data_IF_423663091271
#
_entry.id   IF_423663091271
#
_cell.length_a   1.000
_cell.length_b   1.000
_cell.length_c   1.000
_cell.angle_alpha   90.00
_cell.angle_beta   90.00
_cell.angle_gamma   90.00
#
_symmetry.space_group_name_H-M   'P 1'
#
loop_
_entity.id
_entity.type
_entity.pdbx_description
1 polymer ?
#
# COMPACT_ATOMS: atom_id res chain seq x y z
N UNK A 1 5.82 28.57 1.55
CA UNK A 1 4.54 27.09 1.97
C UNK A 1 6.07 25.89 2.18
N UNK A 2 5.65 25.53 3.60
CA UNK A 2 6.43 24.28 3.75
C UNK A 2 6.31 23.04 3.00
N UNK A 3 7.02 22.72 3.24
CA UNK A 3 7.52 21.41 2.31
C UNK A 3 6.61 19.93 2.68
N UNK A 4 6.12 19.17 2.15
CA UNK A 4 5.20 18.20 2.51
C UNK A 4 6.01 17.23 2.30
N UNK A 5 6.02 15.93 3.38
CA UNK A 5 6.57 14.87 3.43
C UNK A 5 5.48 13.66 3.94
N UNK A 6 5.38 12.78 2.93
CA UNK A 6 4.77 11.08 3.71
C UNK A 6 5.66 10.12 3.61
N UNK A 7 5.81 10.01 5.48
CA UNK A 7 6.55 9.01 6.09
C UNK A 7 6.19 7.65 5.60
N UNK A 8 7.41 6.69 4.98
CA UNK A 8 7.02 5.51 4.81
C UNK A 8 7.49 4.36 5.56
N UNK A 9 9.06 4.95 5.84
CA UNK A 9 9.17 3.65 7.35
C UNK A 9 9.16 4.73 8.52
N UNK A 10 8.36 4.00 9.35
CA UNK A 10 8.88 4.36 10.85
C UNK A 10 10.24 4.63 11.48
N UNK A 11 10.45 6.30 11.68
CA UNK A 11 11.91 6.49 12.06
C UNK A 11 12.23 7.29 13.38
N UNK A 12 12.61 7.01 14.33
CA UNK A 12 13.36 8.23 15.60
C UNK A 12 13.89 8.99 14.72
N UNK A 13 13.79 10.60 14.81
CA UNK A 13 14.47 11.59 14.63
C UNK A 13 13.94 12.88 14.93
N UNK A 14 14.66 13.97 15.30
CA UNK A 14 14.95 15.15 15.68
C UNK A 14 13.35 15.84 15.53
N UNK A 15 12.72 16.39 16.66
CA UNK A 15 11.36 17.07 16.65
C UNK A 15 11.30 18.51 16.63
N UNK A 16 12.95 19.04 17.23
CA UNK A 16 12.89 20.56 17.52
C UNK A 16 14.16 21.24 16.84
N UNK A 17 14.38 22.33 16.29
CA UNK A 17 15.54 23.04 15.61
C UNK A 17 16.95 22.23 16.47
N UNK A 18 16.67 22.45 18.18
CA UNK A 18 17.65 22.06 18.92
C UNK A 18 18.31 20.73 18.47
N UNK A 19 18.15 19.70 18.47
CA UNK A 19 17.77 18.36 17.84
C UNK A 19 17.86 17.52 19.58
N UNK A 20 17.31 18.35 20.19
CA UNK A 20 17.14 18.02 21.48
C UNK A 20 15.95 16.88 21.94
N UNK A 21 14.96 17.17 20.88
CA UNK A 21 13.98 16.44 21.08
C UNK A 21 13.92 15.30 20.02
N UNK A 22 13.54 14.53 20.37
CA UNK A 22 13.34 12.96 19.63
C UNK A 22 12.26 12.66 19.75
N UNK A 23 11.31 12.77 18.43
CA UNK A 23 9.94 12.23 17.72
C UNK A 23 9.91 10.84 17.25
N UNK A 24 9.38 9.85 17.24
CA UNK A 24 9.04 8.66 16.43
C UNK A 24 7.94 8.98 15.11
N UNK A 25 8.49 8.97 13.49
CA UNK A 25 7.83 9.66 12.84
C UNK A 25 7.39 8.11 12.50
N UNK A 26 5.81 8.03 12.39
CA UNK A 26 4.73 7.70 12.34
C UNK A 26 4.81 7.02 10.57
N UNK A 27 4.38 5.78 10.42
CA UNK A 27 4.11 5.48 8.82
C UNK A 27 2.56 6.23 8.17
N UNK A 28 2.77 6.62 7.18
CA UNK A 28 1.83 7.57 6.97
C UNK A 28 1.30 8.85 7.36
N UNK A 29 2.34 9.63 8.10
CA UNK A 29 2.11 10.65 8.59
C UNK A 29 2.71 11.47 7.80
N UNK A 30 1.64 12.27 7.41
CA UNK A 30 2.24 13.41 6.46
C UNK A 30 2.64 14.96 7.39
N UNK A 31 3.84 15.23 7.13
CA UNK A 31 4.52 16.46 7.95
C UNK A 31 4.65 17.48 6.99
N UNK A 32 4.33 18.60 7.51
CA UNK A 32 5.07 20.20 6.70
C UNK A 32 6.16 20.47 7.61
N UNK A 33 7.01 20.97 6.66
CA UNK A 33 8.45 21.44 7.50
C UNK A 33 8.12 22.39 7.99
N UNK A 34 8.28 22.67 9.79
CA UNK A 34 8.78 23.78 10.24
C UNK A 34 9.95 24.63 10.00
N UNK A 35 10.76 24.45 9.20
CA UNK A 35 11.98 25.16 8.76
C UNK A 35 13.18 24.31 8.33
N UNK A 36 14.43 24.70 7.57
CA UNK A 36 15.33 24.45 7.18
C UNK A 36 15.89 22.80 7.94
N UNK A 37 15.90 23.19 9.31
CA UNK A 37 16.50 21.41 10.24
C UNK A 37 15.50 20.99 10.04
N UNK A 38 14.32 20.45 9.48
CA UNK A 38 13.33 19.79 9.07
C UNK A 38 13.44 19.55 8.02
N UNK A 39 13.86 20.03 7.31
CA UNK A 39 13.68 19.74 5.62
C UNK A 39 15.06 18.78 5.51
N UNK A 40 15.93 19.36 6.54
CA UNK A 40 17.17 18.36 6.03
C UNK A 40 17.23 17.15 6.78
N UNK A 41 15.85 16.82 7.95
CA UNK A 41 15.86 15.82 8.68
C UNK A 41 15.62 14.92 7.51
N UNK A 42 14.19 15.47 7.01
CA UNK A 42 13.37 14.70 6.23
C UNK A 42 14.00 14.51 4.66
N UNK A 43 15.12 15.33 4.26
CA UNK A 43 15.61 14.95 3.04
C UNK A 43 17.06 13.44 2.92
N UNK A 44 17.24 13.26 4.41
CA UNK A 44 17.93 12.38 4.81
C UNK A 44 16.71 11.28 4.88
N UNK A 45 15.41 11.39 5.12
CA UNK A 45 14.85 10.79 5.43
C UNK A 45 14.07 9.84 3.89
N UNK A 46 14.25 10.99 2.84
CA UNK A 46 13.75 10.95 1.07
C UNK A 46 15.06 9.95 0.42
N UNK A 47 16.12 10.39 0.67
CA UNK A 47 17.66 9.91 0.27
C UNK A 47 17.66 8.70 0.67
N UNK A 48 17.29 8.29 1.80
CA UNK A 48 17.11 6.78 2.39
C UNK A 48 15.89 5.88 2.04
N UNK A 49 14.44 6.50 1.19
CA UNK A 49 13.72 5.56 0.86
C UNK A 49 12.52 5.51 2.08
N UNK A 50 12.53 6.28 3.27
CA UNK A 50 12.21 6.45 4.43
C UNK A 50 10.99 7.46 4.48
N UNK A 51 10.87 8.71 3.25
CA UNK A 51 10.11 9.57 3.26
C UNK A 51 10.08 9.95 1.69
N UNK A 52 8.88 10.26 1.17
CA UNK A 52 8.43 10.76 0.12
C UNK A 52 8.40 12.42 0.28
N UNK A 53 9.22 12.89 -0.55
CA UNK A 53 8.12 14.47 -0.78
C UNK A 53 6.61 14.85 -1.09
N UNK A 54 5.81 15.09 -0.70
CA UNK A 54 4.32 15.33 -1.44
C UNK A 54 4.15 16.63 -1.61
N UNK A 55 4.39 16.84 -3.02
CA UNK A 55 4.47 18.13 -3.74
C UNK A 55 2.65 19.00 -4.59
N UNK A 56 2.33 17.85 -4.03
CA UNK A 56 0.86 18.27 -4.20
C UNK A 56 -0.32 19.12 -3.00
N UNK A 57 -0.60 19.84 -2.93
CA UNK A 57 -1.23 20.92 -1.87
C UNK A 57 -2.91 20.38 -2.08
N UNK A 58 -3.19 19.58 -3.25
CA UNK A 58 -4.29 19.14 -3.68
C UNK A 58 -4.95 17.74 -3.08
N UNK A 59 -5.17 17.61 -1.84
CA UNK A 59 -5.97 16.20 -1.58
C UNK A 59 -7.03 15.73 -2.19
N UNK A 60 -7.69 16.78 -3.06
CA UNK A 60 -8.92 16.21 -3.88
C UNK A 60 -7.90 15.24 -5.44
N UNK A 61 -7.23 15.02 -5.37
CA UNK A 61 -6.32 14.64 -6.44
C UNK A 61 -5.67 12.79 -5.69
N UNK A 62 -5.71 13.40 -4.59
CA UNK A 62 -5.07 11.84 -3.75
C UNK A 62 -5.71 10.89 -3.48
N UNK A 63 -7.51 11.52 -3.19
CA UNK A 63 -8.77 10.29 -2.92
C UNK A 63 -8.61 9.67 -4.13
N UNK A 64 -8.80 10.22 -5.48
CA UNK A 64 -9.15 9.41 -6.47
C UNK A 64 -8.30 8.38 -6.94
N UNK A 65 -6.77 7.88 -6.25
CA UNK A 65 -6.01 7.15 -6.16
C UNK A 65 -5.97 6.27 -5.19
N UNK A 66 -7.01 5.76 -4.07
CA UNK A 66 -7.18 4.84 -3.40
C UNK A 66 -8.74 4.46 -3.10
N UNK A 67 -9.37 4.75 -4.31
CA UNK A 67 -10.45 3.81 -4.31
C UNK A 67 -10.82 3.44 -5.79
N UNK A 68 -9.93 2.96 -6.94
CA UNK A 68 -10.01 2.02 -7.82
C UNK A 68 -9.33 0.48 -7.33
N UNK A 69 -8.70 0.32 -6.36
CA UNK A 69 -9.35 -1.54 -6.11
C UNK A 69 -10.51 -1.72 -6.66
N UNK A 70 -10.81 -1.93 -7.80
CA UNK A 70 -11.91 -2.95 -8.53
C UNK A 70 -11.31 -3.79 -7.57
N UNK A 71 -12.12 -4.58 -6.55
CA UNK A 71 -12.67 -5.62 -5.84
C UNK A 71 -13.18 -6.71 -6.83
N UNK A 72 -12.29 -7.68 -7.84
CA UNK A 72 -12.36 -8.29 -9.03
C UNK A 72 -13.81 -9.52 -8.58
N UNK A 73 -14.54 -8.86 -8.67
CA UNK A 73 -16.04 -9.51 -8.44
C UNK A 73 -16.42 -10.97 -9.27
N UNK A 74 -16.45 -12.11 -8.65
CA UNK A 74 -16.90 -13.35 -9.45
C UNK A 74 -17.97 -12.95 -10.30
N UNK A 75 -18.50 -12.92 -11.82
CA UNK A 75 -19.28 -12.41 -12.44
C UNK A 75 -20.33 -13.79 -11.65
N UNK A 76 -21.53 -13.31 -11.34
CA UNK A 76 -22.77 -13.99 -11.61
C UNK A 76 -23.68 -14.04 -12.52
N UNK A 77 -24.33 -14.94 -13.33
CA UNK A 77 -25.54 -14.92 -14.03
C UNK A 77 -26.84 -14.63 -13.40
N UNK A 78 -27.88 -14.21 -14.34
CA UNK A 78 -29.40 -13.46 -13.89
C UNK A 78 -30.51 -14.58 -12.85
N UNK A 79 -29.46 -15.61 -12.89
CA UNK A 79 -30.01 -16.93 -11.66
C UNK A 79 -29.05 -16.50 -10.07
N UNK A 80 -28.45 -15.56 -10.41
CA UNK A 80 -27.37 -15.44 -9.24
C UNK A 80 -26.35 -16.46 -8.70
N UNK A 81 -25.72 -17.46 -10.16
CA UNK A 81 -25.07 -18.47 -10.32
C UNK A 81 -23.93 -18.20 -10.77
N UNK A 82 -22.52 -18.60 -10.66
CA UNK A 82 -21.49 -18.23 -10.96
C UNK A 82 -21.06 -18.62 -12.31
N UNK A 83 -20.72 -17.52 -13.05
CA UNK A 83 -20.27 -17.64 -14.54
C UNK A 83 -18.94 -18.42 -14.75
N UNK A 84 -19.46 -19.24 -15.74
CA UNK A 84 -17.61 -20.01 -16.08
C UNK A 84 -17.03 -19.27 -16.83
N UNK A 85 -16.00 -19.91 -17.21
CA UNK A 85 -15.15 -18.82 -18.37
C UNK A 85 -15.36 -19.46 -19.77
N UNK A 86 -15.37 -18.53 -20.92
CA UNK A 86 -15.95 -18.87 -22.07
C UNK A 86 -14.52 -19.44 -22.92
N UNK A 87 -14.06 -20.44 -23.23
CA UNK A 87 -12.44 -20.46 -23.96
C UNK A 87 -12.50 -19.98 -25.09
N UNK A 88 -13.90 -19.29 -25.81
CA UNK A 88 -14.14 -18.74 -27.48
C UNK A 88 -13.56 -17.19 -27.02
N UNK A 89 -13.30 -16.67 -26.23
CA UNK A 89 -12.92 -14.71 -25.72
C UNK A 89 -12.01 -15.38 -25.43
N UNK A 90 -10.52 -15.35 -25.61
CA UNK A 90 -9.55 -15.82 -24.77
C UNK A 90 -8.63 -14.63 -24.43
N UNK A 91 -9.22 -13.11 -24.66
CA UNK A 91 -8.77 -12.00 -24.26
C UNK A 91 -9.79 -11.62 -22.96
N UNK A 92 -10.57 -11.88 -22.73
CA UNK A 92 -11.61 -11.80 -21.51
C UNK A 92 -12.16 -12.96 -20.51
N UNK A 93 -12.05 -12.80 -19.27
CA UNK A 93 -12.46 -13.44 -18.30
C UNK A 93 -13.95 -13.22 -18.02
N UNK A 94 -14.94 -14.14 -18.34
CA UNK A 94 -16.33 -13.81 -18.17
C UNK A 94 -16.66 -14.42 -16.78
N UNK A 95 -15.61 -15.13 -15.61
CA UNK A 95 -15.86 -15.79 -14.84
C UNK A 95 -15.68 -14.17 -13.48
N UNK A 96 -15.24 -13.30 -14.23
CA UNK A 96 -14.67 -12.32 -13.10
C UNK A 96 -15.99 -10.85 -13.85
N UNK A 97 -16.19 -9.97 -12.71
CA UNK A 97 -17.33 -8.45 -13.18
C UNK A 97 -16.21 -7.93 -14.37
N UNK A 98 -14.95 -7.81 -14.58
CA UNK A 98 -14.33 -6.74 -14.82
C UNK A 98 -12.92 -7.63 -16.03
N UNK A 99 -13.40 -8.74 -16.20
CA UNK A 99 -12.95 -9.35 -17.19
C UNK A 99 -10.93 -10.02 -17.07
N UNK A 100 -10.27 -9.24 -16.13
CA UNK A 100 -9.24 -9.81 -15.66
C UNK A 100 -9.54 -10.55 -13.99
N UNK A 101 -9.13 -11.56 -13.65
CA UNK A 101 -8.99 -12.60 -12.83
C UNK A 101 -7.82 -11.65 -11.52
N UNK A 102 -7.89 -11.77 -10.82
CA UNK A 102 -7.61 -11.44 -9.72
C UNK A 102 -5.98 -11.49 -9.48
N UNK A 103 -4.82 -10.67 -10.12
CA UNK A 103 -3.80 -11.10 -9.75
C UNK A 103 -3.08 -11.56 -8.56
N UNK A 104 -3.13 -12.88 -8.22
CA UNK A 104 -2.73 -13.58 -7.02
C UNK A 104 -1.38 -13.06 -6.72
N UNK A 105 -1.35 -12.37 -5.15
CA UNK A 105 0.15 -12.53 -4.81
C UNK A 105 0.17 -13.75 -4.13
N UNK A 106 1.25 -14.55 -4.71
CA UNK A 106 1.80 -15.70 -4.43
C UNK A 106 1.58 -15.93 -2.99
N UNK A 107 0.41 -16.47 -2.56
CA UNK A 107 0.41 -17.23 -0.79
C UNK A 107 1.48 -18.11 -0.57
N UNK A 108 2.26 -17.41 0.01
CA UNK A 108 3.78 -18.16 0.41
C UNK A 108 2.83 -19.56 1.11
N UNK A 109 3.38 -20.23 0.60
CA UNK A 109 3.21 -22.32 0.90
C UNK A 109 3.42 -22.35 2.61
N UNK A 110 2.12 -22.79 3.11
CA UNK A 110 2.87 -22.71 4.32
C UNK A 110 2.62 -24.62 4.48
N UNK A 111 4.00 -24.80 4.93
CA UNK A 111 4.81 -26.16 4.71
C UNK A 111 3.86 -26.53 5.84
N UNK A 112 3.19 -27.53 5.07
CA UNK A 112 2.30 -28.51 6.23
C UNK A 112 3.49 -29.25 7.39
N UNK A 113 2.99 -29.15 8.48
CA UNK A 113 4.24 -29.76 9.48
C UNK A 113 3.70 -31.06 9.26
N UNK A 114 4.14 -32.27 9.09
CA UNK A 114 3.94 -33.16 8.95
C UNK A 114 4.33 -33.77 10.80
N UNK A 115 3.44 -33.39 11.41
CA UNK A 115 3.52 -34.46 13.01
C UNK A 115 3.70 -35.72 12.65
N UNK A 116 4.71 -36.37 12.66
CA UNK A 116 4.75 -38.04 12.83
C UNK A 116 4.12 -38.63 13.95
N UNK A 117 3.31 -39.40 13.87
CA UNK A 117 2.32 -40.02 14.90
C UNK A 117 3.47 -41.11 15.50
N UNK A 118 4.16 -40.62 16.93
CA UNK A 118 4.70 -41.46 17.75
C UNK A 118 4.37 -42.90 17.74
N UNK A 119 4.74 -44.17 17.69
CA UNK A 119 3.81 -45.38 17.75
C UNK A 119 4.44 -45.56 18.98
N UNK A 120 3.73 -46.10 20.35
CA UNK A 120 3.97 -46.78 21.70
C UNK A 120 3.14 -48.04 21.95
#
# INVERSE_FOLDING_TARGET
MGRKFKIVVPKPASANEHGTEVKLYKHNEIIESAGEWQDDVMNTFVNNGWAMEVKVDSVEETLDVQAEVKEVKRARNDKGQLQADDPSTPDVNEAWEGGEAPKTTAKKKTTKKRTTKKAT
#
